data_IF_966762867158
#
_entry.id   IF_966762867158
#
_cell.length_a   1.000
_cell.length_b   1.000
_cell.length_c   1.000
_cell.angle_alpha   90.00
_cell.angle_beta   90.00
_cell.angle_gamma   90.00
#
_symmetry.space_group_name_H-M   'P 1'
#
loop_
_entity.id
_entity.type
_entity.pdbx_description
1 polymer ?
#
# COMPACT_ATOMS: atom_id res chain seq x y z
N UNK A 1 -32.97 43.22 43.43
CA UNK A 1 -32.17 42.41 42.50
C UNK A 1 -31.21 43.22 41.78
N UNK A 2 -29.93 42.34 42.07
CA UNK A 2 -28.96 43.16 40.99
C UNK A 2 -27.87 42.07 41.46
N UNK A 3 -27.05 42.11 40.23
CA UNK A 3 -25.39 41.43 39.72
C UNK A 3 -26.12 40.05 38.96
N UNK A 4 -26.71 40.15 38.18
CA UNK A 4 -26.73 38.88 36.96
C UNK A 4 -25.83 39.36 36.03
N UNK A 5 -25.12 40.23 36.30
CA UNK A 5 -23.96 40.68 35.00
C UNK A 5 -22.83 40.28 35.40
N UNK A 6 -21.62 39.31 35.21
CA UNK A 6 -20.45 39.01 35.47
C UNK A 6 -19.44 40.28 35.33
N UNK A 7 -18.77 40.52 36.13
CA UNK A 7 -17.82 41.58 35.73
C UNK A 7 -16.72 41.00 34.48
N UNK A 8 -16.14 42.30 34.10
CA UNK A 8 -15.28 41.98 32.84
C UNK A 8 -14.39 41.60 33.32
N UNK A 9 -13.65 41.21 33.99
CA UNK A 9 -12.77 40.69 34.27
C UNK A 9 -13.07 39.07 34.49
N UNK A 10 -14.10 38.62 35.21
CA UNK A 10 -14.76 37.42 35.17
C UNK A 10 -14.71 36.58 34.35
N UNK A 11 -15.95 37.85 32.78
CA UNK A 11 -16.20 37.40 31.71
C UNK A 11 -14.76 36.84 31.08
N UNK A 12 -13.75 37.68 31.18
CA UNK A 12 -12.27 37.72 30.55
C UNK A 12 -11.76 36.27 30.95
N UNK A 13 -11.27 36.37 32.32
CA UNK A 13 -11.14 35.11 32.55
C UNK A 13 -11.59 33.70 32.21
N UNK A 14 -13.15 33.40 32.14
CA UNK A 14 -13.96 32.70 32.21
C UNK A 14 -14.00 32.66 30.34
N UNK A 15 -13.77 33.28 29.83
CA UNK A 15 -13.48 33.32 28.05
C UNK A 15 -11.93 32.83 27.71
N UNK A 16 -11.27 33.01 28.53
CA UNK A 16 -9.36 32.86 28.66
C UNK A 16 -9.51 31.41 28.98
N UNK A 17 -10.31 31.10 29.87
CA UNK A 17 -10.47 29.45 30.60
C UNK A 17 -10.68 28.27 29.54
N UNK A 18 -12.18 29.21 28.88
CA UNK A 18 -12.78 28.40 28.04
C UNK A 18 -12.00 28.36 26.39
N UNK A 19 -11.49 28.76 25.93
CA UNK A 19 -10.38 29.04 24.45
C UNK A 19 -9.40 28.15 24.81
N UNK A 20 -8.95 27.98 25.93
CA UNK A 20 -7.68 27.56 26.22
C UNK A 20 -8.06 25.83 26.74
N UNK A 21 -9.26 25.69 27.34
CA UNK A 21 -9.67 24.58 27.20
C UNK A 21 -10.03 24.06 26.24
N UNK A 22 -10.74 24.35 24.99
CA UNK A 22 -11.23 23.87 23.51
C UNK A 22 -10.09 24.00 22.88
N UNK A 23 -9.02 24.62 22.81
CA UNK A 23 -7.47 24.43 22.28
C UNK A 23 -7.31 23.36 22.44
N UNK A 24 -7.07 23.33 23.72
CA UNK A 24 -5.91 21.79 24.03
C UNK A 24 -6.90 20.71 24.41
N UNK A 25 -7.93 20.46 24.21
CA UNK A 25 -8.68 19.29 23.72
C UNK A 25 -8.88 19.22 21.82
N UNK A 26 -9.16 20.13 21.39
CA UNK A 26 -8.92 20.16 19.91
C UNK A 26 -7.35 20.01 19.12
N UNK A 27 -6.60 20.53 19.71
CA UNK A 27 -5.46 20.11 19.29
C UNK A 27 -4.68 18.88 19.52
N UNK A 28 -5.41 18.19 21.29
CA UNK A 28 -5.42 16.63 21.28
C UNK A 28 -6.06 15.86 20.57
N UNK A 29 -6.99 16.14 20.22
CA UNK A 29 -7.60 14.96 19.28
C UNK A 29 -6.96 15.15 18.22
N UNK A 30 -6.45 16.17 17.52
CA UNK A 30 -6.02 16.81 16.24
C UNK A 30 -4.56 15.78 16.33
N UNK A 31 -3.72 15.84 17.40
CA UNK A 31 -2.21 15.06 17.91
C UNK A 31 -2.91 13.74 17.44
N UNK A 32 -3.57 13.26 18.57
CA UNK A 32 -3.85 11.76 18.72
C UNK A 32 -4.29 11.10 17.43
N UNK A 33 -5.78 11.91 16.81
CA UNK A 33 -5.93 11.75 15.89
C UNK A 33 -5.74 11.71 14.36
N UNK A 34 -4.60 12.41 13.82
CA UNK A 34 -3.60 12.90 12.95
C UNK A 34 -3.64 11.53 12.09
N UNK A 35 -3.38 10.73 12.54
CA UNK A 35 -2.88 9.01 12.21
C UNK A 35 -4.53 8.41 11.40
N UNK A 36 -5.55 8.74 11.33
CA UNK A 36 -6.60 9.00 10.56
C UNK A 36 -7.41 9.73 10.60
N UNK A 37 -6.65 10.77 10.15
CA UNK A 37 -6.71 12.32 9.41
C UNK A 37 -6.11 11.49 7.80
N UNK A 38 -5.04 11.75 8.29
CA UNK A 38 -3.76 11.95 6.85
C UNK A 38 -3.19 10.57 6.79
N UNK A 39 -3.51 9.49 7.03
CA UNK A 39 -3.16 8.32 7.06
C UNK A 39 -4.09 7.15 7.24
N UNK A 40 -5.26 6.54 6.65
CA UNK A 40 -6.32 5.56 6.77
C UNK A 40 -5.61 4.54 6.74
N UNK A 41 -4.78 3.90 7.71
CA UNK A 41 -3.79 2.67 7.78
C UNK A 41 -4.98 1.60 8.05
N UNK A 42 -5.83 1.60 8.11
CA UNK A 42 -7.16 0.72 8.80
C UNK A 42 -7.84 0.81 7.64
N UNK A 43 -7.64 1.19 6.51
CA UNK A 43 -8.34 1.30 5.18
C UNK A 43 -7.54 0.45 3.67
N UNK A 44 -7.72 -0.46 3.38
CA UNK A 44 -8.55 -1.31 3.58
C UNK A 44 -8.77 -2.13 4.41
N UNK A 45 -9.45 -3.08 4.94
CA UNK A 45 -9.29 -3.80 6.52
C UNK A 45 -8.12 -4.67 6.05
N UNK A 46 -7.22 -4.93 7.81
CA UNK A 46 -6.59 -6.00 7.36
C UNK A 46 -4.95 -5.47 6.66
N UNK A 47 -5.02 -4.57 6.12
CA UNK A 47 -3.86 -3.72 5.41
C UNK A 47 -2.58 -3.99 6.27
N UNK A 48 -2.54 -4.34 7.67
CA UNK A 48 -1.58 -4.27 8.61
C UNK A 48 -1.36 -5.76 9.02
N UNK A 49 -1.98 -6.32 8.92
CA UNK A 49 -2.31 -7.54 9.23
C UNK A 49 -1.76 -9.42 8.40
N UNK A 50 -2.75 -8.66 7.28
CA UNK A 50 -2.65 -9.55 6.70
C UNK A 50 -2.49 -9.36 5.26
N UNK A 51 -1.27 -9.80 4.84
CA UNK A 51 -0.35 -9.40 3.45
C UNK A 51 -0.42 -10.85 2.53
N UNK A 52 -1.51 -11.08 1.66
CA UNK A 52 -1.50 -12.15 0.44
C UNK A 52 -0.28 -12.22 -0.46
N UNK A 53 -0.03 -13.24 -0.78
CA UNK A 53 1.23 -13.10 -1.37
C UNK A 53 0.33 -13.89 -2.65
N UNK A 54 1.64 -13.87 -3.98
CA UNK A 54 0.83 -14.60 -5.44
C UNK A 54 0.38 -15.65 -5.75
N UNK A 55 0.85 -16.78 -4.89
CA UNK A 55 -0.09 -18.01 -4.77
C UNK A 55 -1.28 -17.89 -4.57
N UNK A 56 -1.44 -17.72 -3.50
CA UNK A 56 -2.92 -16.84 -2.89
C UNK A 56 -3.91 -17.09 -4.52
N UNK A 57 -3.58 -16.18 -5.11
CA UNK A 57 -4.45 -16.09 -6.42
C UNK A 57 -3.07 -16.81 -7.85
N UNK A 58 -3.07 -17.79 -7.42
CA UNK A 58 -2.73 -18.93 -8.87
C UNK A 58 -1.63 -18.34 -9.57
N UNK A 59 -0.39 -17.52 -8.96
CA UNK A 59 0.07 -16.53 -9.79
C UNK A 59 2.25 -17.37 -9.21
N UNK A 60 2.69 -17.93 -10.17
CA UNK A 60 4.00 -18.18 -10.16
C UNK A 60 5.16 -17.13 -9.72
N UNK A 61 5.69 -17.32 -8.72
CA UNK A 61 6.27 -16.25 -7.96
C UNK A 61 7.75 -16.60 -7.35
N UNK A 62 8.37 -15.86 -7.53
CA UNK A 62 9.60 -15.68 -7.24
C UNK A 62 9.99 -14.67 -5.77
N UNK A 63 10.29 -15.11 -4.83
CA UNK A 63 10.51 -14.20 -3.66
C UNK A 63 11.53 -13.77 -3.99
N UNK A 64 12.19 -12.31 -3.77
CA UNK A 64 12.98 -11.73 -3.98
C UNK A 64 13.70 -10.00 -3.70
N UNK A 65 14.10 -10.53 -2.04
CA UNK A 65 14.13 -9.56 -0.78
C UNK A 65 15.60 -8.61 -1.22
N UNK A 66 14.81 -7.36 -1.55
CA UNK A 66 16.38 -6.33 -1.93
C UNK A 66 16.78 -5.52 -0.94
N UNK A 67 17.96 -5.52 -0.70
CA UNK A 67 18.74 -5.09 0.28
C UNK A 67 19.13 -3.61 -0.04
N UNK A 68 18.55 -1.70 0.55
CA UNK A 68 18.80 -1.34 0.06
C UNK A 68 20.21 -0.68 0.97
N UNK A 69 20.72 0.56 0.44
CA UNK A 69 21.89 1.47 0.50
C UNK A 69 22.60 1.38 1.89
N UNK A 70 21.50 1.67 2.68
CA UNK A 70 20.60 1.54 4.40
C UNK A 70 20.24 0.45 5.17
N UNK A 71 20.36 -0.62 4.30
CA UNK A 71 20.69 -1.90 4.65
C UNK A 71 19.15 -2.13 5.20
N UNK A 72 18.24 -1.53 4.87
CA UNK A 72 16.86 -2.03 4.98
C UNK A 72 16.29 -2.92 3.89
N UNK A 73 16.08 -4.05 4.12
CA UNK A 73 15.52 -5.17 3.36
C UNK A 73 13.99 -4.99 3.22
N UNK A 74 13.61 -4.89 1.47
CA UNK A 74 12.30 -4.79 1.03
C UNK A 74 12.07 -6.55 0.57
N UNK A 75 10.66 -6.33 0.80
CA UNK A 75 10.19 -7.53 0.15
C UNK A 75 9.63 -7.74 -0.72
N UNK A 76 9.81 -8.06 -2.00
CA UNK A 76 9.66 -7.84 -3.42
C UNK A 76 8.79 -9.56 -4.14
N UNK A 77 8.39 -9.58 -4.92
CA UNK A 77 7.67 -10.01 -5.78
C UNK A 77 8.28 -10.65 -7.13
N UNK A 78 9.05 -11.40 -7.46
CA UNK A 78 9.04 -11.65 -8.94
C UNK A 78 8.42 -12.31 -9.54
N UNK A 79 7.19 -12.08 -10.59
CA UNK A 79 6.72 -12.90 -11.44
C UNK A 79 7.13 -13.06 -12.82
N UNK A 80 8.12 -14.11 -13.13
CA UNK A 80 8.67 -13.74 -14.78
C UNK A 80 7.88 -14.57 -15.84
N UNK A 81 7.71 -14.20 -16.54
CA UNK A 81 7.18 -14.83 -17.74
C UNK A 81 7.68 -16.34 -18.12
N UNK A 82 6.58 -17.69 -18.68
CA UNK A 82 7.19 -18.93 -18.79
C UNK A 82 6.12 -18.70 -20.50
N UNK A 83 6.56 -19.60 -20.99
CA UNK A 83 6.00 -19.70 -22.65
C UNK A 83 4.91 -20.43 -22.35
N UNK A 84 4.49 -21.69 -21.73
CA UNK A 84 2.69 -21.86 -21.33
C UNK A 84 2.43 -21.52 -19.69
N UNK A 85 1.47 -20.62 -19.28
CA UNK A 85 0.74 -20.26 -17.95
C UNK A 85 0.01 -21.35 -18.20
N UNK A 86 -0.34 -21.63 -16.38
CA UNK A 86 -1.44 -22.46 -16.21
C UNK A 86 -2.49 -21.99 -15.86
N UNK A 87 -2.75 -20.66 -16.04
CA UNK A 87 -4.02 -19.70 -15.57
C UNK A 87 -4.92 -19.55 -16.74
N UNK A 88 -5.84 -19.65 -16.35
CA UNK A 88 -7.26 -19.53 -17.72
C UNK A 88 -7.46 -18.24 -18.48
N UNK A 89 -6.90 -17.95 -19.39
CA UNK A 89 -7.61 -16.94 -20.15
C UNK A 89 -5.63 -16.08 -20.50
N UNK A 90 -4.81 -16.69 -19.98
CA UNK A 90 -3.54 -16.59 -20.63
C UNK A 90 -3.92 -16.21 -21.87
N UNK A 91 -3.52 -15.25 -22.48
CA UNK A 91 -2.95 -14.74 -24.07
C UNK A 91 -1.77 -15.12 -24.70
N UNK A 92 -2.04 -16.88 -25.99
CA UNK A 92 -1.48 -17.26 -25.78
C UNK A 92 0.09 -16.26 -27.15
N UNK A 93 1.01 -16.43 -26.60
CA UNK A 93 2.17 -16.23 -27.54
C UNK A 93 3.08 -17.04 -28.31
N UNK A 94 2.99 -16.68 -29.43
CA UNK A 94 4.13 -17.79 -30.23
C UNK A 94 5.20 -17.53 -29.96
N UNK A 95 5.96 -18.75 -29.73
CA UNK A 95 7.69 -18.97 -28.89
C UNK A 95 8.21 -20.11 -30.03
N UNK A 96 9.25 -19.88 -30.60
CA UNK A 96 10.02 -21.45 -31.22
C UNK A 96 10.16 -22.15 -30.02
N UNK A 97 9.80 -23.73 -30.31
CA UNK A 97 9.98 -24.61 -29.62
C UNK A 97 11.70 -24.85 -28.52
N UNK A 98 12.37 -24.64 -29.35
CA UNK A 98 13.88 -24.06 -28.87
C UNK A 98 14.15 -23.01 -27.87
N UNK A 99 12.94 -21.76 -27.61
CA UNK A 99 13.31 -21.07 -27.04
C UNK A 99 13.03 -21.55 -25.45
N UNK A 100 14.07 -20.90 -24.53
CA UNK A 100 14.06 -21.76 -23.14
C UNK A 100 12.81 -20.27 -22.60
N UNK A 101 12.62 -20.69 -21.19
CA UNK A 101 11.40 -20.08 -20.63
C UNK A 101 12.15 -18.60 -20.27
N UNK A 102 13.75 -18.63 -19.82
CA UNK A 102 14.30 -17.42 -19.42
C UNK A 102 14.14 -16.84 -21.03
N UNK A 103 14.67 -17.21 -22.14
CA UNK A 103 14.53 -16.06 -22.96
C UNK A 103 13.75 -15.55 -23.36
N UNK A 104 12.54 -16.28 -23.44
CA UNK A 104 11.04 -16.49 -23.36
C UNK A 104 10.79 -14.95 -22.11
N UNK A 105 11.07 -14.83 -21.45
CA UNK A 105 11.17 -13.66 -20.14
C UNK A 105 11.68 -12.60 -20.53
N UNK A 106 13.12 -12.73 -20.92
CA UNK A 106 13.76 -12.13 -21.30
C UNK A 106 13.68 -10.81 -22.47
N UNK A 107 13.07 -10.94 -23.54
CA UNK A 107 11.99 -10.60 -24.38
C UNK A 107 10.44 -9.76 -23.88
N UNK A 108 10.09 -10.02 -22.80
CA UNK A 108 8.81 -9.88 -22.15
C UNK A 108 8.81 -7.88 -21.93
N UNK A 109 8.12 -7.16 -21.61
CA UNK A 109 8.41 -6.05 -20.86
C UNK A 109 8.38 -6.31 -19.53
N UNK A 110 8.71 -5.51 -18.50
CA UNK A 110 8.69 -5.40 -17.19
C UNK A 110 7.62 -4.52 -16.41
N UNK A 111 6.87 -4.53 -15.84
CA UNK A 111 6.32 -3.70 -15.19
C UNK A 111 6.61 -4.35 -13.45
N UNK A 112 7.59 -2.39 -13.38
CA UNK A 112 7.39 -2.37 -12.01
C UNK A 112 6.17 -1.84 -11.34
N UNK A 113 6.32 -2.39 -10.40
CA UNK A 113 4.72 -1.94 -9.47
C UNK A 113 5.13 -1.66 -7.86
N UNK A 114 4.64 -0.56 -7.46
CA UNK A 114 4.77 0.04 -6.49
C UNK A 114 3.04 0.08 -5.63
N UNK A 115 2.88 -0.40 -4.50
CA UNK A 115 2.15 0.24 -3.75
C UNK A 115 1.69 1.24 -3.63
N UNK A 116 0.51 2.02 -2.99
CA UNK A 116 0.28 3.27 -2.46
C UNK A 116 0.26 3.30 -1.31
N UNK A 117 -0.79 4.20 -0.59
CA UNK A 117 0.10 4.60 0.78
C UNK A 117 -1.41 3.87 1.73
N UNK A 118 -1.20 3.25 2.93
CA UNK A 118 -2.76 2.67 3.71
C UNK A 118 -2.60 1.50 3.36
N UNK A 119 -2.40 0.53 2.08
CA UNK A 119 -2.18 -0.83 1.97
C UNK A 119 -0.87 -0.98 1.60
N UNK A 120 -1.46 -2.46 1.30
CA UNK A 120 0.04 -3.53 1.41
C UNK A 120 0.19 -3.77 0.08
N UNK A 121 1.65 -4.54 -0.47
CA UNK A 121 1.59 -5.16 -1.97
C UNK A 121 0.50 -5.73 -2.56
N UNK A 122 0.24 -7.05 -1.43
CA UNK A 122 -1.13 -8.04 -1.80
C UNK A 122 -2.55 -7.30 -2.27
N UNK A 123 -2.81 -6.11 -1.96
CA UNK A 123 -3.95 -5.54 -2.68
C UNK A 123 -3.55 -5.24 -4.00
N UNK A 124 -2.87 -5.23 -4.45
CA UNK A 124 -2.35 -5.10 -5.85
C UNK A 124 -1.82 -6.59 -6.85
N UNK A 125 -2.19 -7.64 -6.32
CA UNK A 125 -1.64 -8.54 -6.74
C UNK A 125 -3.12 -9.12 -8.16
N UNK A 126 -4.32 -8.50 -7.59
CA UNK A 126 -5.19 -8.51 -8.45
C UNK A 126 -5.17 -7.59 -10.24
N UNK A 127 -4.30 -6.82 -9.75
CA UNK A 127 -3.60 -5.80 -11.11
C UNK A 127 -2.58 -6.37 -11.39
N UNK A 128 -1.57 -6.43 -11.20
CA UNK A 128 -0.60 -7.67 -11.27
C UNK A 128 -0.62 -9.08 -12.01
N UNK A 129 -1.82 -9.88 -11.53
CA UNK A 129 -2.60 -10.80 -12.37
C UNK A 129 -2.77 -10.14 -13.55
N UNK A 130 -3.51 -9.51 -13.76
CA UNK A 130 -3.96 -8.77 -15.45
C UNK A 130 -2.72 -8.46 -16.30
N UNK A 131 -1.66 -8.06 -15.72
CA UNK A 131 -0.37 -7.75 -16.84
C UNK A 131 0.23 -9.04 -16.62
N UNK A 132 0.30 -10.23 -15.77
CA UNK A 132 1.08 -11.24 -15.95
C UNK A 132 0.73 -12.11 -17.15
N UNK A 133 -1.39 -12.51 -16.72
CA UNK A 133 -1.45 -13.26 -17.20
C UNK A 133 -2.45 -12.95 -18.78
N UNK A 134 -2.75 -11.66 -19.30
CA UNK A 134 -3.59 -11.13 -19.89
C UNK A 134 -2.21 -9.88 -20.73
N UNK A 135 -1.39 -9.60 -20.57
CA UNK A 135 -0.69 -8.53 -20.80
C UNK A 135 0.75 -9.11 -21.71
N UNK A 136 0.89 -10.75 -20.48
CA UNK A 136 1.79 -11.30 -20.83
C UNK A 136 3.67 -10.53 -20.46
N UNK A 137 3.42 -9.73 -19.38
CA UNK A 137 4.42 -8.76 -19.06
C UNK A 137 4.97 -9.97 -17.81
N UNK A 138 6.58 -9.28 -17.59
CA UNK A 138 7.19 -9.87 -16.31
C UNK A 138 6.76 -8.97 -15.33
N UNK A 139 6.37 -9.39 -13.92
CA UNK A 139 6.01 -8.05 -12.97
C UNK A 139 7.21 -8.53 -11.62
N UNK A 140 7.52 -7.38 -11.31
CA UNK A 140 8.08 -7.00 -10.15
C UNK A 140 7.61 -6.17 -8.93
N UNK A 141 6.43 -6.90 -8.67
CA UNK A 141 5.86 -6.13 -7.11
C UNK A 141 6.93 -5.35 -6.06
N UNK A 142 6.96 -4.12 -5.49
CA UNK A 142 7.86 -3.67 -4.33
C UNK A 142 6.71 -3.67 -3.02
N UNK A 143 6.77 -4.51 -2.12
CA UNK A 143 6.66 -3.60 -1.06
C UNK A 143 7.98 -2.49 -0.34
N UNK A 144 7.36 -1.33 -0.71
CA UNK A 144 8.35 -0.02 0.04
C UNK A 144 8.38 -0.41 1.30
N UNK A 145 9.12 0.31 2.20
CA UNK A 145 9.13 0.55 3.83
C UNK A 145 8.38 1.07 4.53
N UNK A 146 8.12 0.59 5.81
CA UNK A 146 6.91 1.44 6.19
C UNK A 146 6.00 0.27 6.96
#
# INVERSE_FOLDING_TARGET
MSNLLPSIEAFAKGTVATAAGLSTVGFGLLFFGQNYLIYPSAYPPGSRTEVPVPTDFDLPYRDLPLETPDGVKLRSYLLTQRKELPNIGAMPIESPDEESNEEFAARRPTILMFHGNGGNVGHRIPLAKVFYVRMRCNVLMLSYRG
#
